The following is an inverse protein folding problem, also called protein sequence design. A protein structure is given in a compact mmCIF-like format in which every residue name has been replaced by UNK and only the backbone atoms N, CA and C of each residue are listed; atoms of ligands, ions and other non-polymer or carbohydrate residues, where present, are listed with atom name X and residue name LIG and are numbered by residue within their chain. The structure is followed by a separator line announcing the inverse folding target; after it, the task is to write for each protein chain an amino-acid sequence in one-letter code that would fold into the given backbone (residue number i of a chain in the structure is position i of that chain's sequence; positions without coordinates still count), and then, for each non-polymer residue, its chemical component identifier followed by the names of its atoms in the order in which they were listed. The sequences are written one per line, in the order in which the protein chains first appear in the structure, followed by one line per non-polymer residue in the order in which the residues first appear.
data_IF_604995283110
#
_entry.id   IF_604995283110
#
_cell.length_a   1.000
_cell.length_b   1.000
_cell.length_c   1.000
_cell.angle_alpha   90.00
_cell.angle_beta   90.00
_cell.angle_gamma   90.00
#
_symmetry.space_group_name_H-M   'P 1'
#
loop_
_entity.id
_entity.type
_entity.pdbx_description
1 polymer ?
#
# COMPACT_ATOMS: atom_id res chain seq x y z
N UNK A 1 -27.48 32.89 5.80
CA UNK A 1 -26.43 31.55 5.19
C UNK A 1 -26.33 30.69 6.03
N UNK A 2 -26.95 29.81 5.63
CA UNK A 2 -26.84 28.26 6.65
C UNK A 2 -25.35 27.87 6.41
N UNK A 3 -24.58 28.10 7.68
CA UNK A 3 -23.24 27.17 7.25
C UNK A 3 -23.76 25.98 7.42
N UNK A 4 -23.45 25.19 6.39
CA UNK A 4 -23.61 23.47 6.42
C UNK A 4 -22.62 22.94 7.39
N UNK A 5 -23.02 22.48 8.36
CA UNK A 5 -21.55 22.08 9.26
C UNK A 5 -20.73 20.27 8.36
N UNK A 6 -19.40 20.19 7.99
CA UNK A 6 -18.94 19.38 7.61
C UNK A 6 -18.78 18.38 8.41
N UNK A 7 -19.55 17.13 8.17
CA UNK A 7 -19.27 16.22 8.99
C UNK A 7 -18.44 14.90 8.36
N UNK A 8 -17.24 14.33 9.30
CA UNK A 8 -16.84 13.29 8.67
C UNK A 8 -16.86 11.91 9.83
N UNK A 9 -17.50 11.34 9.27
CA UNK A 9 -18.18 9.77 9.68
C UNK A 9 -17.18 8.65 9.60
N UNK A 10 -18.03 7.12 10.69
CA UNK A 10 -17.33 6.32 10.39
C UNK A 10 -17.39 5.34 9.13
N UNK A 11 -18.55 5.06 8.26
CA UNK A 11 -18.76 5.06 7.10
C UNK A 11 -18.35 6.01 5.59
N UNK A 12 -18.16 7.23 6.08
CA UNK A 12 -17.01 8.16 5.16
C UNK A 12 -15.34 7.36 5.19
N UNK A 13 -14.95 7.01 6.32
CA UNK A 13 -13.51 6.93 6.34
C UNK A 13 -13.39 5.20 5.99
N UNK A 14 -14.42 4.93 6.08
CA UNK A 14 -14.42 3.03 5.46
C UNK A 14 -15.01 3.10 4.08
N UNK A 15 -15.24 3.91 3.24
CA UNK A 15 -15.38 3.91 2.04
C UNK A 15 -14.22 4.79 1.37
N UNK A 16 -13.22 5.63 1.97
CA UNK A 16 -12.27 6.61 1.79
C UNK A 16 -10.97 5.18 1.80
N UNK A 17 -10.94 4.59 3.19
CA UNK A 17 -9.90 3.59 2.89
C UNK A 17 -9.85 2.50 2.02
N UNK A 18 -11.49 2.08 1.59
CA UNK A 18 -11.35 1.24 0.52
C UNK A 18 -10.92 1.65 -0.73
N UNK A 19 -11.07 2.99 -1.31
CA UNK A 19 -10.72 3.66 -2.62
C UNK A 19 -8.91 3.41 -2.18
N UNK A 20 -8.48 3.63 -0.83
CA UNK A 20 -7.25 4.14 -1.00
C UNK A 20 -6.49 3.10 -1.17
N UNK A 21 -7.03 2.08 -0.62
CA UNK A 21 -6.49 0.29 -0.86
C UNK A 21 -6.56 -0.36 -2.52
N UNK A 22 -7.47 0.47 -2.69
CA UNK A 22 -7.66 0.14 -4.57
C UNK A 22 -6.26 0.77 -5.44
N UNK A 23 -6.17 2.11 -4.87
CA UNK A 23 -5.08 3.13 -5.59
C UNK A 23 -3.74 2.43 -5.38
N UNK A 24 -3.80 1.73 -3.84
CA UNK A 24 -2.28 1.32 -3.51
C UNK A 24 -1.77 0.14 -4.46
N UNK A 25 -2.87 -0.78 -5.06
CA UNK A 25 -2.88 -1.68 -5.55
C UNK A 25 -2.63 -1.50 -7.14
N UNK A 26 -3.16 -0.61 -7.49
CA UNK A 26 -2.83 -0.25 -8.82
C UNK A 26 -1.65 0.83 -8.60
N UNK A 27 -0.96 1.41 -7.51
CA UNK A 27 0.37 1.76 -7.87
C UNK A 27 1.62 0.51 -7.66
N UNK A 28 1.19 -0.20 -6.88
CA UNK A 28 1.93 -1.79 -6.98
C UNK A 28 2.09 -2.43 -8.32
N UNK A 29 0.86 -2.52 -9.12
CA UNK A 29 0.92 -2.80 -10.70
C UNK A 29 1.62 -1.62 -11.29
N UNK A 30 1.80 -0.86 -11.23
CA UNK A 30 3.10 0.36 -12.12
C UNK A 30 3.98 -0.04 -11.70
N UNK A 31 4.29 0.26 -10.45
CA UNK A 31 5.68 0.24 -10.20
C UNK A 31 6.63 -1.34 -10.74
N UNK A 32 5.41 -2.76 -11.22
CA UNK A 32 5.75 -3.77 -11.40
C UNK A 32 6.42 -3.88 -12.58
N UNK A 33 6.32 -2.67 -13.55
CA UNK A 33 6.19 -2.60 -14.70
C UNK A 33 7.13 -1.39 -15.13
N UNK A 34 6.99 -0.43 -14.66
CA UNK A 34 7.75 0.57 -14.78
C UNK A 34 9.67 0.74 -14.49
N UNK A 35 10.27 0.75 -15.71
CA UNK A 35 11.73 0.90 -15.32
C UNK A 35 12.28 1.86 -14.24
N UNK A 36 13.42 1.40 -13.48
CA UNK A 36 13.62 1.22 -12.17
C UNK A 36 14.41 2.86 -12.38
N UNK A 37 13.20 3.72 -11.57
CA UNK A 37 14.23 5.04 -11.52
C UNK A 37 13.53 5.82 -12.65
N UNK A 38 12.60 5.84 -13.37
CA UNK A 38 11.99 6.22 -14.06
C UNK A 38 11.15 7.45 -13.87
N UNK A 39 10.79 8.92 -14.54
CA UNK A 39 9.58 9.40 -14.19
C UNK A 39 8.58 8.98 -13.66
N UNK A 40 7.83 7.96 -13.99
CA UNK A 40 6.52 7.27 -13.82
C UNK A 40 6.80 6.36 -12.56
N UNK A 41 7.74 5.82 -12.65
CA UNK A 41 8.50 5.11 -11.17
C UNK A 41 8.25 6.13 -9.97
N UNK A 42 9.18 7.58 -9.93
CA UNK A 42 9.47 8.03 -9.17
C UNK A 42 7.54 8.72 -8.55
N UNK A 43 7.14 9.05 -9.77
CA UNK A 43 5.73 9.93 -9.43
C UNK A 43 4.64 8.73 -8.48
N UNK A 44 4.88 7.59 -8.91
CA UNK A 44 3.98 6.65 -8.95
C UNK A 44 4.49 6.42 -7.15
N UNK A 45 5.34 6.55 -6.74
CA UNK A 45 6.27 6.48 -5.27
C UNK A 45 5.86 7.00 -4.34
N UNK A 46 5.54 8.81 -5.13
CA UNK A 46 4.94 9.66 -4.05
C UNK A 46 3.67 9.43 -3.51
N UNK A 47 2.82 8.92 -5.09
CA UNK A 47 1.31 8.93 -4.87
C UNK A 47 1.11 7.63 -3.67
N UNK A 48 1.80 6.71 -3.78
CA UNK A 48 1.51 5.56 -2.89
C UNK A 48 2.34 6.10 -0.83
N UNK A 49 3.12 7.33 -0.93
CA UNK A 49 3.18 7.80 0.19
C UNK A 49 2.29 8.80 0.55
N UNK A 50 1.17 9.48 -0.34
CA UNK A 50 0.73 10.18 0.26
C UNK A 50 -0.38 9.21 0.51
N UNK A 51 -1.11 7.75 0.00
CA UNK A 51 -2.02 7.22 0.00
C UNK A 51 -1.81 6.91 1.50
N UNK A 52 -0.45 6.37 1.80
CA UNK A 52 0.01 5.36 3.14
C UNK A 52 -0.18 6.38 4.12
N UNK A 53 0.38 7.65 3.97
CA UNK A 53 -0.19 8.57 4.89
C UNK A 53 -1.31 9.51 4.66
N UNK A 54 -2.68 9.22 4.32
CA UNK A 54 -4.05 9.52 4.04
C UNK A 54 -4.27 8.28 5.21
N UNK A 55 -4.31 6.78 4.85
CA UNK A 55 -4.58 5.96 5.75
C UNK A 55 -4.03 5.73 7.30
N UNK A 56 -2.74 6.15 7.83
CA UNK A 56 -2.19 6.12 8.45
C UNK A 56 -2.78 7.58 9.35
N UNK A 57 -3.20 8.51 9.08
CA UNK A 57 -4.54 9.70 9.73
C UNK A 57 -5.89 8.70 10.01
N UNK A 58 -6.13 8.06 9.52
CA UNK A 58 -7.61 7.21 9.77
C UNK A 58 -7.40 6.24 10.54
N UNK A 59 -6.38 5.53 10.68
CA UNK A 59 -6.18 3.60 11.20
C UNK A 59 -5.11 4.25 12.20
N UNK A 60 -4.72 5.18 12.54
CA UNK A 60 -3.16 5.23 13.63
C UNK A 60 -2.03 4.39 12.62
N UNK A 61 -2.31 4.03 11.89
CA UNK A 61 -1.24 2.56 11.22
C UNK A 61 -0.72 2.55 9.69
N UNK A 62 0.59 3.37 9.46
CA UNK A 62 0.86 3.60 7.91
C UNK A 62 1.01 2.03 7.40
N UNK A 63 1.28 1.31 7.86
CA UNK A 63 1.46 -0.56 7.32
C UNK A 63 -0.15 -0.67 6.80
N UNK A 64 -1.19 -0.21 7.55
CA UNK A 64 -2.71 -0.80 7.40
C UNK A 64 -2.95 -0.86 6.10
N UNK A 65 -1.98 -0.76 4.98
CA UNK A 65 -2.32 -0.68 3.44
C UNK A 65 -1.23 -1.98 2.99
N UNK A 66 0.11 -1.91 3.85
CA UNK A 66 0.68 -2.71 3.15
C UNK A 66 0.44 -4.06 2.85
N UNK A 67 0.25 -4.91 2.09
CA UNK A 67 0.64 -6.12 1.71
C UNK A 67 1.38 -7.26 3.23
N UNK A 68 1.04 -7.60 3.56
CA UNK A 68 1.24 -8.72 4.05
C UNK A 68 2.66 -9.42 3.92
N UNK A 69 3.87 -9.54 4.44
CA UNK A 69 4.64 -9.70 3.84
C UNK A 69 5.03 -11.28 3.69
N UNK A 70 5.21 -11.75 2.51
CA UNK A 70 5.03 -13.21 1.98
C UNK A 70 5.77 -13.72 3.33
N UNK A 71 5.00 -14.26 3.94
CA UNK A 71 5.77 -15.49 5.04
C UNK A 71 6.55 -16.11 4.55
N UNK A 72 7.73 -16.26 4.71
CA UNK A 72 9.08 -17.51 4.47
C UNK A 72 8.48 -18.44 5.19
N UNK A 73 7.39 -19.29 4.59
CA UNK A 73 7.42 -20.37 5.32
C UNK A 73 7.91 -21.48 5.46
N UNK A 74 7.82 -22.21 6.41
CA UNK A 74 9.33 -23.49 6.30
C UNK A 74 9.84 -23.95 5.20
N UNK A 75 8.74 -24.63 3.88
CA UNK A 75 9.04 -24.72 2.79
C UNK A 75 9.85 -23.84 1.49
N UNK A 76 9.85 -22.92 1.98
CA UNK A 76 10.56 -21.68 1.59
C UNK A 76 12.29 -21.64 2.08
N UNK A 77 12.57 -21.83 3.04
CA UNK A 77 13.83 -22.07 3.82
C UNK A 77 14.39 -23.15 3.13
N UNK A 78 13.85 -24.63 3.34
CA UNK A 78 14.27 -25.54 2.53
C UNK A 78 14.97 -25.80 1.39
N UNK A 79 14.34 -24.92 0.33
CA UNK A 79 14.52 -25.19 -1.18
C UNK A 79 15.78 -24.40 -1.04
N UNK A 80 16.43 -23.27 -0.49
CA UNK A 80 17.53 -22.54 -0.10
C UNK A 80 18.69 -23.65 0.47
N UNK A 81 18.23 -24.79 1.08
CA UNK A 81 19.53 -25.31 1.43
C UNK A 81 19.87 -26.74 1.10
N UNK A 82 19.50 -26.92 -0.01
CA UNK A 82 19.47 -28.22 -1.24
C UNK A 82 20.43 -27.55 -2.23
N UNK A 83 20.96 -25.97 -2.69
CA UNK A 83 21.74 -26.20 -3.18
C UNK A 83 23.12 -25.40 -2.88
N UNK A 84 23.18 -25.26 -1.18
CA UNK A 84 24.64 -25.62 -0.55
C UNK A 84 25.50 -26.65 -0.09
N UNK A 85 24.95 -27.62 -1.28
CA UNK A 85 25.79 -29.18 -1.02
C UNK A 85 26.67 -29.70 -2.24
N UNK A 86 27.99 -28.65 -2.45
CA UNK A 86 29.05 -29.39 -3.88
C UNK A 86 30.13 -29.67 -2.78
#
# INVERSE_FOLDING_TARGET
MSRHRRLWTGPDAEEYLAALREWRRRCVAILTKAPIRSPIALATTEIMHAIDGAAEVITGDRESLWSKPASTGPEMRARFRETDTE
#
